data_IF_064312563650
#
_entry.id   IF_064312563650
#
_cell.length_a   1.000
_cell.length_b   1.000
_cell.length_c   1.000
_cell.angle_alpha   90.00
_cell.angle_beta   90.00
_cell.angle_gamma   90.00
#
_symmetry.space_group_name_H-M   'P 1'
#
loop_
_entity.id
_entity.type
_entity.pdbx_description
1 polymer ?
#
# COMPACT_ATOMS: atom_id res chain seq x y z
N UNK A 1 9.02 -37.70 20.67
CA UNK A 1 8.70 -37.00 21.12
C UNK A 1 7.47 -36.41 20.64
N UNK A 2 6.91 -35.61 21.08
CA UNK A 2 5.07 -35.38 20.31
C UNK A 2 5.20 -34.00 19.40
N UNK A 3 4.44 -34.33 18.24
CA UNK A 3 3.75 -33.14 17.30
C UNK A 3 3.47 -32.28 17.95
N UNK A 4 3.82 -31.30 17.40
CA UNK A 4 3.73 -29.67 17.30
C UNK A 4 2.09 -28.87 17.32
N UNK A 5 1.57 -29.19 18.21
CA UNK A 5 -0.31 -28.18 17.88
C UNK A 5 -0.12 -27.35 16.54
N UNK A 6 -0.94 -26.93 15.43
CA UNK A 6 -0.70 -25.82 14.63
C UNK A 6 -1.35 -24.91 15.73
N UNK A 7 -1.49 -24.59 16.66
CA UNK A 7 -2.33 -23.26 17.04
C UNK A 7 -1.87 -22.55 18.60
N UNK A 8 -0.27 -23.28 18.31
CA UNK A 8 0.72 -22.45 19.11
C UNK A 8 1.65 -21.05 18.66
N UNK A 9 0.70 -20.26 18.19
CA UNK A 9 2.20 -19.05 17.87
C UNK A 9 3.08 -18.88 19.01
N UNK A 10 4.42 -19.89 18.62
CA UNK A 10 5.57 -19.54 19.60
C UNK A 10 5.71 -17.94 19.33
N UNK A 11 5.76 -17.87 20.56
CA UNK A 11 6.39 -16.02 20.76
C UNK A 11 7.70 -17.00 20.41
N UNK A 12 8.41 -16.57 19.17
CA UNK A 12 9.73 -16.39 18.98
C UNK A 12 10.68 -15.66 20.14
N UNK A 13 10.97 -16.26 20.72
CA UNK A 13 12.09 -15.53 21.64
C UNK A 13 13.04 -15.78 21.53
N UNK A 14 13.95 -15.96 20.46
CA UNK A 14 14.79 -15.91 19.98
C UNK A 14 15.78 -14.42 20.37
N UNK A 15 16.59 -14.90 21.17
CA UNK A 15 17.59 -14.07 21.89
C UNK A 15 18.56 -13.57 20.71
N UNK A 16 18.64 -13.43 19.39
CA UNK A 16 19.03 -13.63 18.32
C UNK A 16 18.76 -12.72 17.96
N UNK A 17 19.78 -10.94 17.35
CA UNK A 17 19.41 -9.92 16.62
C UNK A 17 18.86 -10.32 15.48
N UNK A 18 17.47 -9.67 15.01
CA UNK A 18 16.70 -9.50 13.50
C UNK A 18 18.03 -8.61 12.96
N UNK A 19 17.61 -9.73 11.51
CA UNK A 19 19.50 -9.04 10.46
C UNK A 19 18.68 -9.05 9.33
N UNK A 20 18.93 -7.51 8.72
CA UNK A 20 18.26 -7.48 8.14
C UNK A 20 19.19 -6.90 6.79
N UNK A 21 18.86 -7.44 5.03
CA UNK A 21 19.54 -6.78 4.27
C UNK A 21 20.78 -8.10 3.93
N UNK A 22 21.08 -8.76 4.61
CA UNK A 22 21.99 -9.82 4.91
C UNK A 22 22.16 -11.05 6.22
N UNK A 23 23.24 -11.85 6.47
CA UNK A 23 23.68 -12.01 7.44
C UNK A 23 25.00 -11.68 7.88
N UNK A 24 25.54 -11.29 8.93
CA UNK A 24 26.75 -11.16 9.72
C UNK A 24 27.47 -12.42 10.31
N UNK A 25 26.85 -13.75 9.82
CA UNK A 25 27.87 -14.99 10.07
C UNK A 25 27.37 -15.57 8.64
N UNK A 26 28.09 -16.88 8.20
CA UNK A 26 27.94 -17.74 6.86
C UNK A 26 26.40 -18.18 7.34
N UNK A 27 26.29 -18.51 5.55
CA UNK A 27 24.86 -19.04 5.50
C UNK A 27 24.82 -20.83 6.19
N UNK A 28 23.50 -20.81 6.59
CA UNK A 28 23.53 -22.54 7.30
C UNK A 28 22.95 -23.18 6.20
N UNK A 29 24.11 -24.07 6.16
CA UNK A 29 23.64 -25.07 5.91
C UNK A 29 22.27 -25.95 5.66
N UNK A 30 21.42 -26.06 4.48
CA UNK A 30 20.01 -26.17 4.39
C UNK A 30 19.35 -27.34 5.49
N UNK A 31 20.39 -28.49 5.35
CA UNK A 31 20.77 -29.90 6.32
C UNK A 31 20.73 -29.68 7.85
N UNK A 32 21.54 -28.52 8.31
CA UNK A 32 21.20 -28.25 9.61
C UNK A 32 19.95 -27.73 10.19
N UNK A 33 19.04 -27.75 9.20
CA UNK A 33 17.45 -26.80 9.66
C UNK A 33 16.27 -27.41 8.76
N UNK A 34 16.99 -28.37 8.57
CA UNK A 34 16.02 -29.22 7.94
C UNK A 34 15.09 -28.71 6.60
N UNK A 35 15.55 -27.82 6.05
CA UNK A 35 15.23 -27.10 4.75
C UNK A 35 15.32 -27.42 3.86
N UNK A 36 14.31 -28.01 2.81
CA UNK A 36 14.39 -28.65 1.86
C UNK A 36 15.01 -27.45 0.09
N UNK A 37 15.21 -26.00 0.73
CA UNK A 37 15.74 -25.16 -0.30
C UNK A 37 16.59 -24.15 0.63
N UNK A 38 18.03 -23.76 -0.29
CA UNK A 38 18.66 -23.13 0.37
C UNK A 38 17.85 -21.53 0.32
N UNK A 39 18.55 -20.94 1.65
CA UNK A 39 18.56 -19.44 1.41
C UNK A 39 19.24 -19.18 0.41
N UNK A 40 18.34 -18.05 -0.38
CA UNK A 40 19.32 -17.30 -1.28
C UNK A 40 20.71 -17.04 -0.87
N UNK A 41 21.55 -17.25 -1.15
CA UNK A 41 22.49 -17.26 -0.62
C UNK A 41 24.16 -15.79 -1.51
N UNK A 42 22.72 -14.84 -1.28
CA UNK A 42 23.07 -13.77 -1.52
C UNK A 42 22.50 -12.55 -0.48
N UNK A 43 23.56 -11.89 0.06
CA UNK A 43 22.73 -10.80 0.67
C UNK A 43 22.06 -9.75 -0.32
N UNK A 44 21.24 -8.87 0.22
CA UNK A 44 20.41 -7.73 -0.32
C UNK A 44 21.52 -6.96 -1.36
N UNK A 45 21.60 -6.73 -2.34
CA UNK A 45 21.84 -5.35 -3.44
C UNK A 45 20.50 -4.30 -3.69
N UNK A 46 20.80 -3.47 -2.68
CA UNK A 46 19.43 -2.45 -2.67
C UNK A 46 18.92 -1.59 -1.82
N UNK A 47 18.16 -1.22 -1.68
CA UNK A 47 17.65 -0.02 -0.51
C UNK A 47 16.35 -0.99 0.50
N UNK A 48 16.44 -0.72 1.62
CA UNK A 48 15.57 -0.75 2.38
C UNK A 48 14.80 0.45 2.97
N UNK A 49 13.45 0.53 3.09
CA UNK A 49 12.82 1.94 3.75
C UNK A 49 11.29 1.25 4.16
N UNK A 50 11.05 2.00 5.59
CA UNK A 50 9.76 1.97 5.92
C UNK A 50 9.60 0.65 6.91
N UNK A 51 11.05 -0.07 7.18
CA UNK A 51 10.57 -1.06 8.59
C UNK A 51 10.09 -0.92 9.43
N UNK A 52 8.89 -1.94 8.99
CA UNK A 52 7.75 -2.00 10.57
C UNK A 52 8.02 -3.23 11.32
N UNK A 53 7.90 -3.14 12.33
CA UNK A 53 8.34 -4.54 13.29
C UNK A 53 7.34 -4.18 14.54
N UNK A 54 6.27 -5.48 14.37
CA UNK A 54 5.11 -5.02 15.70
C UNK A 54 4.28 -3.79 15.64
N UNK A 55 4.40 -2.98 14.02
CA UNK A 55 3.27 -1.68 14.27
C UNK A 55 4.22 -0.63 14.43
N UNK A 56 5.55 -0.74 14.75
CA UNK A 56 6.30 0.35 15.05
C UNK A 56 7.67 0.51 14.03
N UNK A 57 7.29 1.83 13.30
CA UNK A 57 8.37 1.74 12.29
C UNK A 57 9.77 2.07 12.94
N UNK A 58 10.93 1.17 12.20
CA UNK A 58 11.99 0.85 13.14
C UNK A 58 13.30 1.69 12.12
N UNK A 59 13.83 3.04 12.79
CA UNK A 59 14.78 3.65 12.06
C UNK A 59 16.23 2.63 11.59
N UNK A 60 15.85 2.39 10.61
CA UNK A 60 17.10 1.46 9.07
C UNK A 60 18.54 2.30 8.72
N UNK A 61 18.16 3.45 9.31
CA UNK A 61 19.48 4.33 8.82
C UNK A 61 20.73 4.75 9.77
N UNK A 62 20.16 4.14 11.49
CA UNK A 62 20.78 4.35 12.69
C UNK A 62 20.48 3.00 13.35
N UNK A 63 20.82 2.17 12.66
CA UNK A 63 20.61 0.44 13.44
C UNK A 63 22.11 0.34 14.63
N UNK A 64 21.62 -0.46 15.15
CA UNK A 64 22.64 -0.32 16.45
C UNK A 64 24.06 -1.61 15.72
N UNK A 65 24.10 -1.79 14.86
CA UNK A 65 25.25 -2.73 13.91
C UNK A 65 24.73 -2.86 12.50
N UNK A 66 25.55 -1.89 11.84
CA UNK A 66 25.31 -1.78 10.37
C UNK A 66 27.03 -2.29 9.56
N UNK A 67 26.99 -3.09 8.55
CA UNK A 67 28.32 -3.64 7.48
C UNK A 67 27.69 -3.61 6.79
N UNK A 68 28.57 -2.80 5.50
CA UNK A 68 28.05 -3.06 4.23
C UNK A 68 26.74 -1.94 3.71
N UNK A 69 26.47 -1.36 4.12
CA UNK A 69 24.82 -0.58 4.17
C UNK A 69 25.28 0.70 4.79
N UNK A 70 24.95 1.93 4.14
CA UNK A 70 25.04 3.28 4.12
C UNK A 70 23.40 4.00 4.40
N UNK A 71 23.58 5.04 5.20
CA UNK A 71 22.40 5.70 5.13
C UNK A 71 21.64 6.08 3.62
N UNK A 72 20.61 6.46 3.90
CA UNK A 72 20.22 7.25 2.23
C UNK A 72 19.93 5.86 1.31
N UNK A 73 19.39 6.73 0.28
CA UNK A 73 19.60 5.53 -1.05
C UNK A 73 19.79 6.37 -1.93
N UNK A 74 20.85 6.27 -2.92
CA UNK A 74 21.87 7.16 -3.48
C UNK A 74 21.33 6.76 -4.61
N UNK A 75 20.83 5.20 -5.19
CA UNK A 75 20.35 4.89 -6.70
C UNK A 75 18.77 6.03 -6.94
N UNK A 76 18.09 5.83 -5.24
CA UNK A 76 16.69 6.26 -5.39
C UNK A 76 16.86 7.67 -5.46
N UNK A 77 17.83 8.44 -4.80
CA UNK A 77 17.86 9.95 -5.15
C UNK A 77 18.42 10.37 -6.19
N UNK A 78 19.44 10.05 -6.80
CA UNK A 78 19.67 10.18 -8.11
C UNK A 78 18.84 9.48 -9.48
N UNK A 79 18.11 8.91 -9.12
CA UNK A 79 16.95 8.35 -10.42
C UNK A 79 15.85 9.79 -10.29
N UNK A 80 15.92 10.75 -9.23
CA UNK A 80 14.85 11.45 -9.26
C UNK A 80 16.13 12.92 -9.46
N UNK A 81 17.10 12.93 -10.29
CA UNK A 81 17.91 14.21 -9.63
C UNK A 81 18.03 14.94 -10.88
N UNK A 82 18.11 16.02 -10.86
CA UNK A 82 18.34 17.52 -11.78
C UNK A 82 17.19 18.06 -12.29
N UNK A 83 16.41 16.67 -13.33
CA UNK A 83 15.56 17.35 -14.33
C UNK A 83 14.42 17.31 -13.74
N UNK A 84 13.59 18.84 -13.13
CA UNK A 84 12.05 18.43 -12.89
C UNK A 84 10.91 18.08 -13.78
N UNK A 85 11.70 17.70 -15.09
CA UNK A 85 10.84 17.15 -16.04
C UNK A 85 10.57 15.68 -16.65
N UNK A 86 11.29 14.59 -16.21
CA UNK A 86 10.85 13.15 -16.02
C UNK A 86 9.18 12.94 -16.18
N UNK A 87 8.75 13.44 -14.83
CA UNK A 87 7.05 13.40 -14.42
C UNK A 87 6.33 14.01 -14.95
N UNK A 88 6.73 14.95 -16.12
CA UNK A 88 5.73 16.25 -16.32
C UNK A 88 5.80 17.48 -15.14
N UNK A 89 4.82 18.07 -15.39
CA UNK A 89 4.31 19.29 -14.24
C UNK A 89 3.47 18.54 -13.46
N UNK A 90 2.92 17.38 -13.77
CA UNK A 90 1.58 16.75 -12.98
C UNK A 90 1.94 15.53 -12.16
N UNK A 91 2.90 15.22 -12.23
CA UNK A 91 3.42 14.13 -11.39
C UNK A 91 4.71 14.48 -10.32
N UNK A 92 4.89 13.58 -9.75
CA UNK A 92 6.40 13.42 -8.56
C UNK A 92 7.13 12.40 -8.91
N UNK A 93 8.35 12.60 -9.00
CA UNK A 93 9.30 11.24 -8.98
C UNK A 93 9.43 10.29 -7.71
N UNK A 94 9.32 8.95 -7.68
CA UNK A 94 9.44 8.23 -6.92
C UNK A 94 10.50 7.42 -7.20
N UNK A 95 11.43 7.47 -7.15
CA UNK A 95 12.99 6.75 -7.42
C UNK A 95 12.88 5.53 -7.22
N UNK A 96 13.65 4.94 -8.36
CA UNK A 96 13.48 3.04 -7.82
C UNK A 96 15.17 3.05 -8.04
N UNK A 97 14.90 1.49 -8.07
CA UNK A 97 16.33 0.64 -8.07
C UNK A 97 16.91 0.49 -9.29
N UNK A 98 15.74 0.17 -10.05
CA UNK A 98 16.30 -0.01 -11.47
C UNK A 98 15.76 1.38 -12.25
N UNK A 99 14.73 1.36 -12.11
CA UNK A 99 14.27 3.37 -12.90
C UNK A 99 13.42 3.69 -12.44
N UNK A 100 13.23 5.06 -12.37
CA UNK A 100 12.06 6.13 -11.29
C UNK A 100 10.75 5.65 -12.23
N UNK A 101 9.90 5.97 -11.14
CA UNK A 101 8.56 5.95 -11.52
C UNK A 101 7.97 7.65 -11.13
N UNK A 102 6.78 7.55 -12.05
CA UNK A 102 5.89 9.19 -11.75
C UNK A 102 4.72 8.77 -10.83
N UNK A 103 4.64 9.29 -9.69
CA UNK A 103 2.89 9.33 -8.52
C UNK A 103 2.10 10.65 -9.50
N UNK A 104 1.16 10.13 -10.33
CA UNK A 104 0.62 10.83 -11.30
C UNK A 104 -0.50 11.77 -10.30
N UNK A 105 -0.90 13.26 -10.38
CA UNK A 105 -2.09 13.91 -9.64
C UNK A 105 -2.86 13.14 -10.54
N UNK A 106 -4.51 13.25 -9.85
CA UNK A 106 -5.57 12.92 -9.67
C UNK A 106 -6.00 13.28 -11.05
N UNK A 107 -6.08 12.55 -12.21
CA UNK A 107 -6.79 12.93 -13.51
C UNK A 107 -5.91 12.86 -14.84
N UNK A 108 -4.23 12.54 -14.12
CA UNK A 108 -3.33 12.43 -15.16
C UNK A 108 -3.24 10.95 -14.84
N UNK A 109 -2.60 10.40 -16.35
CA UNK A 109 -1.77 9.07 -16.33
C UNK A 109 -0.82 9.07 -17.43
N UNK A 110 -0.14 7.88 -17.61
CA UNK A 110 1.58 7.82 -18.19
C UNK A 110 2.22 7.65 -17.96
N UNK A 111 3.55 7.09 -18.24
CA UNK A 111 4.57 7.43 -17.72
C UNK A 111 5.57 8.12 -17.18
N UNK A 112 5.03 9.85 -17.76
CA UNK A 112 5.51 11.04 -17.95
C UNK A 112 4.02 12.01 -17.03
N UNK A 113 3.32 11.52 -16.70
CA UNK A 113 1.76 12.03 -16.02
C UNK A 113 1.23 13.16 -17.09
N UNK A 114 1.91 12.98 -18.23
CA UNK A 114 1.10 13.76 -19.53
C UNK A 114 -0.07 13.86 -19.96
N UNK A 115 -0.92 12.32 -20.02
CA UNK A 115 -2.28 12.15 -20.71
C UNK A 115 -3.39 12.34 -19.97
N UNK A 116 -4.01 12.86 -19.87
CA UNK A 116 -5.30 12.81 -19.14
C UNK A 116 -5.99 11.36 -18.98
N UNK A 117 -6.38 11.12 -17.86
CA UNK A 117 -7.20 9.99 -17.71
C UNK A 117 -8.74 9.99 -18.35
N UNK A 118 -9.26 9.00 -18.94
CA UNK A 118 -10.70 8.80 -19.62
C UNK A 118 -11.40 8.55 -18.15
N UNK A 119 -12.55 9.53 -18.39
CA UNK A 119 -13.55 9.28 -17.08
C UNK A 119 -14.55 8.32 -17.89
N UNK A 120 -15.18 7.53 -16.99
CA UNK A 120 -16.00 6.58 -17.25
C UNK A 120 -17.52 6.97 -16.64
N UNK A 121 -18.72 7.17 -17.40
CA UNK A 121 -19.79 7.67 -16.71
C UNK A 121 -20.83 6.54 -16.68
N UNK A 122 -21.41 6.76 -15.38
CA UNK A 122 -22.47 5.62 -14.78
C UNK A 122 -23.73 5.81 -14.77
N UNK A 123 -24.50 5.40 -15.73
CA UNK A 123 -26.49 5.36 -15.95
C UNK A 123 -26.61 5.06 -14.59
N UNK A 124 -28.04 4.77 -14.63
CA UNK A 124 -29.10 4.19 -13.41
C UNK A 124 -28.40 2.73 -13.68
N UNK A 125 -28.27 1.83 -12.90
CA UNK A 125 -28.17 0.61 -12.67
C UNK A 125 -26.84 -0.66 -13.82
N UNK A 126 -26.16 0.73 -13.64
CA UNK A 126 -24.55 0.64 -14.37
C UNK A 126 -23.69 0.52 -13.11
N UNK A 127 -22.61 -0.31 -13.57
CA UNK A 127 -21.81 -0.47 -12.63
C UNK A 127 -19.73 -0.89 -13.62
N UNK A 128 -18.98 -0.56 -12.86
CA UNK A 128 -17.82 -1.34 -13.26
C UNK A 128 -17.14 -1.98 -12.07
N UNK A 129 -16.70 -3.25 -12.57
CA UNK A 129 -15.75 -4.43 -11.78
C UNK A 129 -14.90 -4.18 -12.23
N UNK A 130 -13.71 -4.11 -11.71
CA UNK A 130 -12.02 -4.32 -11.54
C UNK A 130 -11.34 -5.66 -10.64
N UNK A 131 -11.14 -6.66 -11.10
CA UNK A 131 -10.60 -7.71 -11.03
C UNK A 131 -8.99 -7.12 -10.26
N UNK A 132 -8.64 -7.70 -9.11
CA UNK A 132 -7.40 -7.22 -8.88
C UNK A 132 -6.58 -8.47 -9.04
N UNK A 133 -5.13 -8.56 -9.83
CA UNK A 133 -4.20 -9.54 -9.77
C UNK A 133 -3.42 -10.16 -8.28
N UNK A 134 -3.99 -9.97 -7.07
CA UNK A 134 -3.25 -9.52 -6.38
C UNK A 134 -4.00 -9.73 -4.71
N UNK A 135 -4.00 -10.19 -3.82
CA UNK A 135 -4.42 -10.31 -2.40
C UNK A 135 -4.26 -9.04 -1.79
N UNK A 136 -4.95 -8.14 -1.18
CA UNK A 136 -5.57 -6.63 -0.14
C UNK A 136 -4.52 -7.00 0.76
N UNK A 137 -3.58 -6.17 1.61
CA UNK A 137 -2.90 -6.27 2.89
C UNK A 137 -4.57 -5.55 3.46
N UNK A 138 -4.50 -6.72 4.47
CA UNK A 138 -5.45 -6.96 5.35
C UNK A 138 -5.32 -5.72 6.35
N UNK A 139 -4.20 -4.97 6.72
CA UNK A 139 -3.87 -4.10 7.80
C UNK A 139 -4.11 -2.80 6.72
N UNK A 140 -3.56 -2.37 5.38
CA UNK A 140 -3.22 -0.88 5.11
C UNK A 140 -3.85 -0.67 3.75
N UNK A 141 -4.76 0.25 3.47
CA UNK A 141 -5.82 -0.16 2.22
C UNK A 141 -5.62 1.63 2.14
N UNK A 142 -5.17 1.68 1.25
CA UNK A 142 -4.94 3.30 0.23
C UNK A 142 -5.81 3.30 -0.90
N UNK A 143 -6.96 4.42 -0.56
CA UNK A 143 -8.10 4.18 -2.08
C UNK A 143 -8.26 5.79 -2.78
N UNK A 144 -8.16 5.84 -3.74
CA UNK A 144 -8.01 7.29 -4.71
C UNK A 144 -9.13 7.32 -6.01
N UNK A 145 -9.97 7.90 -5.14
CA UNK A 145 -11.12 7.83 -6.59
C UNK A 145 -11.29 9.33 -6.82
N UNK A 146 -11.45 9.91 -8.37
CA UNK A 146 -12.01 11.20 -8.52
C UNK A 146 -13.12 10.91 -9.36
N UNK A 147 -14.27 11.41 -9.08
CA UNK A 147 -15.54 11.73 -9.28
C UNK A 147 -16.10 12.91 -9.24
N UNK A 148 -17.01 12.73 -10.08
CA UNK A 148 -18.00 14.37 -10.35
C UNK A 148 -19.57 13.87 -10.64
N UNK A 149 -19.90 14.09 -9.52
CA UNK A 149 -21.68 14.08 -9.37
C UNK A 149 -22.83 14.78 -9.46
N UNK A 150 -23.83 14.87 -10.17
CA UNK A 150 -24.59 16.21 -10.37
C UNK A 150 -25.86 15.63 -9.54
N UNK A 151 -26.29 16.60 -8.52
CA UNK A 151 -27.49 16.28 -7.93
C UNK A 151 -28.02 15.39 -7.56
N UNK A 152 -27.01 14.36 -6.87
CA UNK A 152 -27.52 13.03 -6.54
C UNK A 152 -27.07 13.09 -5.14
N UNK A 153 -27.55 13.17 -3.80
CA UNK A 153 -27.14 12.95 -2.17
C UNK A 153 -27.09 11.71 -1.82
N UNK A 154 -27.04 10.78 -2.51
CA UNK A 154 -27.14 9.48 -2.11
C UNK A 154 -26.63 8.26 -3.50
N UNK A 155 -25.90 7.65 -3.00
CA UNK A 155 -25.02 6.46 -3.92
C UNK A 155 -23.84 6.11 -3.52
N UNK A 156 -23.73 4.57 -4.11
CA UNK A 156 -22.19 3.61 -4.09
C UNK A 156 -20.87 4.66 -4.83
N UNK A 157 -20.05 4.78 -4.79
CA UNK A 157 -19.13 5.76 -5.52
C UNK A 157 -17.87 4.05 -5.63
N UNK A 158 -17.50 3.56 -4.52
CA UNK A 158 -16.80 2.12 -4.32
C UNK A 158 -16.96 1.33 -3.54
N UNK A 159 -17.06 -0.29 -3.57
CA UNK A 159 -16.85 -0.89 -3.00
C UNK A 159 -16.08 -2.28 -2.89
N UNK A 160 -14.89 -2.63 -2.06
CA UNK A 160 -14.18 -3.24 -2.31
C UNK A 160 -14.26 -4.71 -0.82
N UNK A 161 -15.19 -6.21 -1.26
CA UNK A 161 -14.83 -6.85 -0.67
C UNK A 161 -13.76 -7.81 -0.21
N UNK A 162 -13.70 -7.87 0.75
CA UNK A 162 -12.43 -8.84 1.15
C UNK A 162 -12.40 -9.92 0.74
N UNK A 163 -11.17 -11.07 -0.12
CA UNK A 163 -11.28 -11.98 -0.43
C UNK A 163 -11.81 -13.42 -0.11
N UNK A 164 -11.98 -13.10 1.77
CA UNK A 164 -12.70 -14.00 2.58
C UNK A 164 -14.05 -13.56 2.91
N UNK A 165 -14.25 -12.73 2.44
CA UNK A 165 -15.72 -11.88 2.34
C UNK A 165 -16.13 -11.53 3.87
N UNK A 166 -15.04 -12.08 4.90
CA UNK A 166 -15.74 -11.02 6.52
C UNK A 166 -15.34 -10.22 6.16
N UNK A 167 -14.30 -9.14 5.40
CA UNK A 167 -14.31 -7.78 6.00
C UNK A 167 -14.96 -7.14 4.24
N UNK A 168 -15.89 -5.74 3.89
CA UNK A 168 -15.52 -5.45 3.03
C UNK A 168 -15.63 -3.76 3.45
N UNK A 169 -14.84 -2.95 2.54
CA UNK A 169 -14.52 -1.83 2.38
C UNK A 169 -15.72 -0.52 1.62
N UNK A 170 -16.51 0.10 1.95
CA UNK A 170 -17.52 0.83 1.11
C UNK A 170 -17.35 2.30 1.38
N UNK A 171 -17.14 2.79 0.23
CA UNK A 171 -16.90 4.28 -0.10
C UNK A 171 -18.40 4.86 -1.10
N UNK A 172 -19.14 5.80 -0.29
CA UNK A 172 -20.72 6.17 -0.86
C UNK A 172 -20.67 7.80 -0.64
N UNK A 173 -21.81 8.27 -1.26
CA UNK A 173 -22.31 9.25 -1.39
C UNK A 173 -23.50 9.09 -0.05
N UNK A 174 -23.75 9.94 1.01
CA UNK A 174 -24.87 10.13 1.84
C UNK A 174 -24.90 11.69 2.44
N UNK A 175 -26.04 11.95 1.50
CA UNK A 175 -26.37 13.35 2.14
C UNK A 175 -25.43 14.65 1.32
N UNK A 176 -25.15 13.98 0.75
CA UNK A 176 -24.69 14.71 -0.83
C UNK A 176 -22.79 14.78 -0.35
N UNK A 177 -21.73 14.35 0.92
CA UNK A 177 -20.95 13.79 1.46
C UNK A 177 -20.61 12.84 1.06
N UNK A 178 -19.02 12.30 1.37
CA UNK A 178 -18.43 11.05 1.12
C UNK A 178 -18.85 10.63 2.49
N UNK A 179 -19.08 9.29 2.51
CA UNK A 179 -18.83 8.21 3.64
C UNK A 179 -17.99 7.04 3.59
N UNK A 180 -16.82 6.72 4.10
CA UNK A 180 -16.35 5.58 3.83
C UNK A 180 -16.77 4.23 5.65
N UNK A 181 -17.21 3.55 5.32
CA UNK A 181 -17.49 2.76 5.90
C UNK A 181 -16.74 1.25 5.77
N UNK A 182 -16.28 0.13 7.19
CA UNK A 182 -16.23 -0.89 6.92
C UNK A 182 -16.59 -1.45 8.01
N UNK A 183 -16.91 -2.61 7.67
CA UNK A 183 -17.64 -3.49 8.08
C UNK A 183 -17.01 -4.76 8.55
N UNK A 184 -16.16 -5.98 9.67
CA UNK A 184 -15.83 -7.06 9.63
C UNK A 184 -16.41 -7.89 10.79
N UNK A 185 -16.36 -9.14 10.81
CA UNK A 185 -16.66 -10.31 12.31
C UNK A 185 -16.22 -9.45 13.32
N UNK A 186 -15.04 -9.01 13.64
CA UNK A 186 -14.47 -8.80 15.52
C UNK A 186 -14.68 -7.62 15.77
N UNK A 187 -14.71 -6.74 14.79
CA UNK A 187 -14.65 -4.93 15.00
C UNK A 187 -15.97 -4.11 14.99
N UNK A 188 -16.87 -5.44 14.32
CA UNK A 188 -18.05 -4.13 14.09
C UNK A 188 -18.30 -3.12 12.96
N UNK A 189 -19.01 -2.38 12.70
CA UNK A 189 -19.04 -1.43 11.81
C UNK A 189 -18.55 -0.10 12.32
N UNK A 190 -17.33 0.15 11.42
CA UNK A 190 -16.81 1.40 11.58
C UNK A 190 -16.62 2.81 10.67
N UNK A 191 -16.97 3.80 10.33
CA UNK A 191 -17.85 4.64 9.81
C UNK A 191 -16.88 5.96 9.82
N UNK A 192 -16.56 6.66 8.94
CA UNK A 192 -15.84 8.00 8.64
C UNK A 192 -16.37 8.70 7.83
N UNK A 193 -17.49 10.03 7.81
CA UNK A 193 -17.76 11.04 6.94
C UNK A 193 -17.28 12.42 6.63
N UNK A 194 -17.47 12.48 6.05
CA UNK A 194 -16.90 14.62 5.96
C UNK A 194 -18.35 15.12 5.94
N UNK A 195 -17.71 15.60 7.28
CA UNK A 195 -18.33 16.87 7.62
C UNK A 195 -18.96 17.71 6.81
N UNK A 196 -18.13 18.33 5.99
CA UNK A 196 -18.62 19.02 4.40
C UNK A 196 -17.76 19.01 3.12
N UNK A 197 -18.24 19.84 2.24
CA UNK A 197 -17.41 19.05 1.01
C UNK A 197 -18.66 18.60 0.35
N UNK A 198 -19.99 19.01 0.33
CA UNK A 198 -21.04 18.55 -1.33
C UNK A 198 -20.32 17.80 -2.13
N UNK A 199 -20.30 16.97 -2.67
CA UNK A 199 -19.56 16.30 -3.69
C UNK A 199 -20.46 16.16 -5.46
N UNK A 200 -21.80 16.87 -5.07
CA UNK A 200 -22.99 16.65 -6.18
C UNK A 200 -22.80 18.48 -7.09
N UNK A 201 -21.71 18.75 -7.01
CA UNK A 201 -22.24 20.19 -7.68
C UNK A 201 -21.47 20.15 -8.98
N UNK A 202 -21.77 18.84 -9.35
CA UNK A 202 -20.99 18.63 -11.23
C UNK A 202 -19.57 19.20 -11.67
N UNK A 203 -18.66 19.73 -10.56
CA UNK A 203 -17.17 19.60 -10.06
C UNK A 203 -16.62 18.38 -10.08
N UNK A 204 -15.19 18.43 -10.29
CA UNK A 204 -14.56 17.20 -10.27
C UNK A 204 -13.88 16.95 -8.89
N UNK A 205 -14.22 16.29 -7.82
CA UNK A 205 -13.77 15.92 -6.53
C UNK A 205 -12.64 14.99 -6.59
N UNK A 206 -11.73 14.93 -5.83
CA UNK A 206 -10.73 14.01 -5.36
C UNK A 206 -10.86 13.27 -4.14
N UNK A 207 -11.33 12.11 -3.89
CA UNK A 207 -12.02 11.48 -2.40
C UNK A 207 -10.81 10.51 -2.22
N UNK A 208 -10.12 10.93 -0.72
CA UNK A 208 -9.22 9.45 -0.61
C UNK A 208 -9.42 8.92 0.95
N UNK A 209 -9.26 7.57 0.48
CA UNK A 209 -9.58 6.72 2.08
C UNK A 209 -8.32 6.00 2.35
N UNK A 210 -7.96 6.05 3.64
CA UNK A 210 -6.86 5.27 4.11
C UNK A 210 -7.10 4.52 5.55
N UNK A 211 -7.10 3.42 5.21
CA UNK A 211 -7.41 2.52 6.18
C UNK A 211 -5.87 2.13 7.16
N UNK A 212 -5.83 2.04 8.10
CA UNK A 212 -4.22 2.11 8.99
C UNK A 212 -4.90 0.94 10.07
N UNK A 213 -4.60 -0.05 10.22
CA UNK A 213 -4.79 -1.17 11.71
C UNK A 213 -4.93 -2.71 10.90
#
# INVERSE_FOLDING_TARGET
APWVDPQVIENWSGGVPLQVGGLAHPYPYPEHFGWTNAIVNQALDGCISRLTLNGEVVDVGEPAHSSGSIKGCMPQEKACGQELTFCGIRGSCAGGLIAPRCDCEPGWSGFQCSSPTVPVSLGKASYMKVALPFSQDPYHIMLQLRVRARGHPHGLLMFLPSTHHSSNLKLELRSGVACASMSGPRQGRQEVCLETFPLGDGAWHTVRVGRHG
#
